data_IF_833452701707
#
_entry.id   IF_833452701707
#
_cell.length_a   1.000
_cell.length_b   1.000
_cell.length_c   1.000
_cell.angle_alpha   90.00
_cell.angle_beta   90.00
_cell.angle_gamma   90.00
#
_symmetry.space_group_name_H-M   'P 1'
#
loop_
_entity.id
_entity.type
_entity.pdbx_description
1 polymer ?
#
# COMPACT_ATOMS: atom_id res chain seq x y z
N UNK A 1 -20.12 26.05 13.52
CA UNK A 1 -19.85 24.22 13.93
C UNK A 1 -19.45 24.74 15.25
N UNK A 2 -20.77 23.80 16.19
CA UNK A 2 -20.29 23.77 17.69
C UNK A 2 -19.35 22.51 17.80
N UNK A 3 -18.36 22.29 18.82
CA UNK A 3 -18.00 21.47 19.13
C UNK A 3 -18.76 20.03 19.50
N UNK A 4 -19.98 19.91 19.89
CA UNK A 4 -21.39 18.63 20.08
C UNK A 4 -21.27 18.10 19.18
N UNK A 5 -21.18 18.29 17.70
CA UNK A 5 -21.09 16.70 16.92
C UNK A 5 -20.16 15.63 17.05
N UNK A 6 -18.63 16.07 17.47
CA UNK A 6 -17.87 15.18 17.31
C UNK A 6 -18.09 13.65 18.59
N UNK A 7 -17.95 12.72 18.10
CA UNK A 7 -17.86 11.69 19.21
C UNK A 7 -17.10 10.47 19.31
N UNK A 8 -16.97 10.25 20.55
CA UNK A 8 -15.79 9.30 21.08
C UNK A 8 -16.10 8.32 20.36
N UNK A 9 -14.77 7.69 19.69
CA UNK A 9 -15.27 5.95 19.07
C UNK A 9 -13.72 5.37 18.97
N UNK A 10 -13.81 4.31 18.88
CA UNK A 10 -12.73 3.71 19.19
C UNK A 10 -11.76 4.06 17.59
N UNK A 11 -10.19 3.96 17.55
CA UNK A 11 -9.72 4.00 16.53
C UNK A 11 -9.85 2.87 15.59
N UNK A 12 -9.86 1.48 16.08
CA UNK A 12 -10.13 0.55 15.49
C UNK A 12 -11.82 0.20 14.85
N UNK A 13 -12.44 1.06 14.80
CA UNK A 13 -13.57 1.38 14.47
C UNK A 13 -13.78 1.94 13.32
N UNK A 14 -13.02 2.89 13.23
CA UNK A 14 -12.91 3.85 11.95
C UNK A 14 -11.85 3.70 11.19
N UNK A 15 -10.57 3.08 11.16
CA UNK A 15 -9.59 2.31 10.59
C UNK A 15 -9.10 0.97 10.16
N UNK A 16 -8.13 0.88 9.58
CA UNK A 16 -7.79 -0.35 9.69
C UNK A 16 -6.60 -0.22 9.16
N UNK A 17 -5.54 -0.18 10.43
CA UNK A 17 -3.93 -0.47 10.38
C UNK A 17 -3.69 -1.23 9.74
N UNK A 18 -2.40 -1.39 8.36
CA UNK A 18 -1.88 -2.25 7.05
C UNK A 18 -0.58 -1.79 7.98
N UNK A 19 0.08 -2.91 7.93
CA UNK A 19 1.79 -2.88 7.91
C UNK A 19 1.96 -3.23 6.60
N UNK A 20 2.84 -1.60 6.73
CA UNK A 20 4.27 -1.05 5.08
C UNK A 20 4.66 -2.23 4.22
N UNK A 21 4.61 -2.08 2.81
CA UNK A 21 5.73 -3.17 2.67
C UNK A 21 6.99 -2.80 2.34
N UNK A 22 7.97 -4.23 2.78
CA UNK A 22 9.46 -3.94 2.49
C UNK A 22 9.59 -3.89 1.09
N UNK A 23 10.36 -2.57 0.81
CA UNK A 23 10.78 -2.18 0.13
C UNK A 23 12.77 -1.96 -0.19
N UNK A 24 13.61 -2.80 0.07
CA UNK A 24 14.64 -2.67 -0.06
C UNK A 24 15.04 -1.60 -1.06
N UNK A 25 16.66 -1.05 -0.90
CA UNK A 25 17.04 -0.09 -1.95
C UNK A 25 17.27 -1.05 -3.68
N UNK A 26 17.80 -2.27 -2.98
CA UNK A 26 17.89 -3.25 -4.19
C UNK A 26 17.24 -3.32 -5.27
N UNK A 27 16.11 -3.43 -4.80
CA UNK A 27 14.72 -3.80 -5.18
C UNK A 27 13.91 -2.12 -5.75
N UNK A 28 15.04 -1.12 -5.96
CA UNK A 28 13.66 0.07 -6.23
C UNK A 28 14.16 0.70 -7.27
N UNK A 29 13.95 0.54 -8.36
CA UNK A 29 13.51 1.39 -10.07
C UNK A 29 12.98 2.56 -9.36
N UNK A 30 13.56 3.43 -10.56
CA UNK A 30 13.29 5.14 -10.18
C UNK A 30 12.42 4.93 -11.08
N UNK A 31 11.29 5.91 -10.49
CA UNK A 31 10.13 5.89 -11.17
C UNK A 31 9.06 7.11 -10.72
N UNK A 32 7.77 7.40 -10.90
CA UNK A 32 7.33 8.52 -10.05
C UNK A 32 6.43 8.20 -8.68
N UNK A 33 6.43 7.06 -8.01
CA UNK A 33 5.53 6.78 -6.75
C UNK A 33 6.65 7.16 -5.82
N UNK A 34 6.41 8.27 -4.97
CA UNK A 34 7.44 8.29 -3.80
C UNK A 34 7.09 6.87 -2.82
N UNK A 35 8.25 6.94 -2.26
CA UNK A 35 9.00 5.84 -1.41
C UNK A 35 9.03 6.88 0.02
N UNK A 36 8.00 6.55 1.30
CA UNK A 36 8.20 7.07 2.34
C UNK A 36 8.49 6.41 3.60
N UNK A 37 9.68 7.14 4.30
CA UNK A 37 10.16 6.85 5.58
C UNK A 37 9.67 8.03 6.25
N UNK A 38 9.88 7.45 7.53
CA UNK A 38 9.32 8.38 8.74
C UNK A 38 9.93 9.90 9.16
N UNK A 39 10.97 10.02 8.19
CA UNK A 39 11.64 11.48 7.98
C UNK A 39 10.77 12.01 6.27
N UNK A 40 10.26 11.68 5.73
CA UNK A 40 9.48 12.05 4.38
C UNK A 40 9.65 11.06 3.33
N UNK A 41 10.38 11.82 2.23
CA UNK A 41 10.38 11.21 1.24
C UNK A 41 11.71 10.85 0.59
N UNK A 42 11.84 9.36 0.82
CA UNK A 42 13.24 8.28 0.95
C UNK A 42 13.69 8.16 -0.61
N UNK A 43 12.84 8.21 -1.45
CA UNK A 43 13.28 7.62 -2.76
C UNK A 43 12.06 7.78 -3.74
N UNK A 44 11.98 7.40 -5.25
CA UNK A 44 11.05 7.17 -5.95
C UNK A 44 11.47 5.58 -6.54
N UNK A 45 10.06 4.83 -6.64
CA UNK A 45 9.84 3.74 -7.65
C UNK A 45 8.83 3.92 -8.33
N UNK A 46 9.03 2.77 -9.24
CA UNK A 46 7.84 2.69 -10.68
C UNK A 46 7.23 2.12 -10.37
N UNK A 47 6.71 1.33 -9.74
CA UNK A 47 5.23 0.80 -9.39
C UNK A 47 4.68 0.56 -8.03
N UNK A 48 3.65 0.77 -7.95
CA UNK A 48 3.10 0.66 -6.78
C UNK A 48 2.93 -0.22 -6.28
N UNK A 49 2.79 -0.55 -5.04
CA UNK A 49 2.73 -1.96 -3.76
C UNK A 49 1.27 -1.90 -2.74
N UNK A 50 1.01 -0.61 -2.41
CA UNK A 50 -0.40 -0.32 -1.65
C UNK A 50 -1.60 0.09 -2.65
N UNK A 51 -2.46 -0.18 -1.82
CA UNK A 51 -4.14 -0.05 -2.53
C UNK A 51 -4.06 0.74 -1.95
N UNK A 52 -5.20 1.93 -2.39
CA UNK A 52 -5.72 2.48 -1.37
C UNK A 52 -7.48 1.69 -0.58
N UNK A 53 -7.40 1.83 0.73
CA UNK A 53 -8.87 1.53 0.88
C UNK A 53 -10.14 2.10 0.40
N UNK A 54 -9.94 3.49 -0.03
CA UNK A 54 -11.33 3.88 -1.28
C UNK A 54 -11.36 3.73 -2.25
N UNK A 55 -10.83 2.41 -3.06
CA UNK A 55 -10.74 1.49 -4.21
C UNK A 55 -11.45 0.84 -4.00
N UNK A 56 -13.23 1.10 -4.46
CA UNK A 56 -14.20 -0.41 -4.41
C UNK A 56 -13.45 -1.22 -5.24
N UNK A 57 -13.56 -2.82 -5.05
CA UNK A 57 -12.70 -3.93 -5.37
C UNK A 57 -13.51 -3.82 -7.03
N UNK A 58 -13.23 -2.92 -7.96
CA UNK A 58 -13.62 -3.42 -9.25
C UNK A 58 -12.86 -2.52 -10.04
N UNK A 59 -12.13 -2.18 -9.95
CA UNK A 59 -11.05 -1.73 -11.27
C UNK A 59 -9.84 -2.14 -11.18
N UNK A 60 -9.95 -3.68 -11.58
CA UNK A 60 -8.77 -4.43 -11.55
C UNK A 60 -8.41 -4.65 -13.18
N UNK A 61 -6.83 -3.60 -13.44
CA UNK A 61 -6.13 -3.88 -14.39
C UNK A 61 -5.15 -5.35 -14.65
N UNK A 62 -6.31 -6.44 -14.61
CA UNK A 62 -5.39 -7.93 -15.03
C UNK A 62 -5.22 -7.49 -16.31
N UNK A 63 -3.57 -7.35 -17.06
CA UNK A 63 -2.64 -7.69 -18.15
C UNK A 63 -1.79 -8.26 -17.85
N UNK A 64 -0.82 -8.82 -18.43
CA UNK A 64 -1.60 -10.40 -19.26
C UNK A 64 -0.86 -11.63 -18.67
N UNK A 65 -0.67 -11.47 -17.48
CA UNK A 65 -0.08 -12.68 -16.97
C UNK A 65 -0.51 -12.17 -15.33
N UNK A 66 -1.34 -13.17 -14.82
CA UNK A 66 -1.25 -14.84 -14.72
C UNK A 66 0.14 -14.94 -14.46
N UNK A 67 0.92 -13.76 -13.96
CA UNK A 67 2.69 -13.96 -13.86
C UNK A 67 2.96 -14.84 -12.94
N UNK A 68 2.79 -16.42 -13.89
CA UNK A 68 3.01 -17.50 -13.00
C UNK A 68 3.93 -17.46 -11.95
N UNK A 69 4.68 -18.07 -10.94
CA UNK A 69 5.64 -18.58 -10.16
C UNK A 69 6.11 -17.34 -9.39
N UNK A 70 4.93 -16.38 -8.65
CA UNK A 70 5.79 -15.68 -7.51
C UNK A 70 5.05 -15.35 -6.20
N UNK A 71 4.84 -16.58 -5.49
CA UNK A 71 6.48 -17.59 -4.86
C UNK A 71 5.70 -18.44 -4.14
N UNK A 72 5.66 -19.64 -5.06
CA UNK A 72 5.71 -21.02 -4.71
C UNK A 72 7.49 -21.47 -3.92
N UNK A 73 7.17 -21.60 -2.87
CA UNK A 73 8.50 -22.22 -2.56
C UNK A 73 8.09 -23.21 -1.86
N UNK A 74 7.48 -24.21 -2.09
CA UNK A 74 7.02 -25.25 -1.19
C UNK A 74 8.26 -26.62 -1.30
N UNK A 75 9.09 -26.51 0.10
CA UNK A 75 10.20 -27.80 0.12
C UNK A 75 11.63 -27.83 -1.08
N UNK A 76 11.69 -26.55 -1.57
CA UNK A 76 13.03 -26.34 -1.75
C UNK A 76 13.91 -25.30 -0.92
#
# INVERSE_FOLDING_TARGET
MSFEDWKEVRLGDVVTLKRGYDLPKKNRKKGKYPVLASNGIADYHSEFKAESASAKPQDKPVTKEEMQTFFVNPDQ
#
